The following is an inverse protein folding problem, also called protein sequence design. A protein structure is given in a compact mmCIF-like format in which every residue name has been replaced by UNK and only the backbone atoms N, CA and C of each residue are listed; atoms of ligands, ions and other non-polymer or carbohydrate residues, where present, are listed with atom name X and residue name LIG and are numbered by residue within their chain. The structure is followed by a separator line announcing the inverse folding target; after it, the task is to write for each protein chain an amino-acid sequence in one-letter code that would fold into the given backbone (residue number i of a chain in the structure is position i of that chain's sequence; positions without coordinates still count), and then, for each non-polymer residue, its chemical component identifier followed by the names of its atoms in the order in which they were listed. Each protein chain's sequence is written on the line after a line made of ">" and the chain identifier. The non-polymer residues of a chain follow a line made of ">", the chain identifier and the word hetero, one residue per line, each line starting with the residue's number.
data_IF_146521576385
#
_entry.id   IF_146521576385
#
_cell.length_a   1.000
_cell.length_b   1.000
_cell.length_c   1.000
_cell.angle_alpha   90.00
_cell.angle_beta   90.00
_cell.angle_gamma   90.00
#
_symmetry.space_group_name_H-M   'P 1'
#
loop_
_entity.id
_entity.type
_entity.pdbx_description
1 polymer ?
#
# COMPACT_ATOMS: atom_id res chain seq x y z
N UNK A 1 -18.89 33.33 7.63
CA UNK A 1 -19.40 32.86 6.42
C UNK A 1 -19.69 31.32 7.01
N UNK A 2 -21.06 30.61 6.47
CA UNK A 2 -21.38 29.35 7.04
C UNK A 2 -21.07 28.03 6.68
N UNK A 3 -19.80 28.16 5.97
CA UNK A 3 -18.73 26.91 5.23
C UNK A 3 -19.61 26.60 4.27
N UNK A 4 -19.12 25.07 3.98
CA UNK A 4 -19.16 24.30 2.94
C UNK A 4 -20.14 22.71 3.46
N UNK A 5 -20.95 22.39 3.77
CA UNK A 5 -22.20 21.48 4.75
C UNK A 5 -22.02 20.14 3.91
N UNK A 6 -21.76 20.33 2.51
CA UNK A 6 -22.29 19.26 2.06
C UNK A 6 -21.40 19.21 0.80
N UNK A 7 -20.86 17.87 0.40
CA UNK A 7 -20.03 17.43 -1.18
C UNK A 7 -21.05 18.27 -2.20
N UNK A 8 -22.13 18.51 -2.06
CA UNK A 8 -22.91 19.03 -3.12
C UNK A 8 -22.68 20.90 -2.92
N UNK A 9 -22.42 21.33 -1.84
CA UNK A 9 -22.38 22.46 -1.66
C UNK A 9 -20.57 22.65 -2.33
N UNK A 10 -19.91 22.25 -2.16
CA UNK A 10 -18.54 22.08 -2.64
C UNK A 10 -18.80 22.53 -4.04
N UNK A 11 -19.56 21.18 -4.57
CA UNK A 11 -19.97 21.33 -6.18
C UNK A 11 -20.50 22.20 -6.74
N UNK A 12 -21.42 22.93 -6.50
CA UNK A 12 -22.39 24.07 -6.66
C UNK A 12 -21.75 25.33 -6.44
N UNK A 13 -21.02 25.41 -5.22
CA UNK A 13 -21.22 27.27 -4.74
C UNK A 13 -19.37 27.26 -4.99
N UNK A 14 -18.70 26.17 -4.50
CA UNK A 14 -17.34 26.40 -5.00
C UNK A 14 -16.59 26.37 -6.59
N UNK A 15 -17.67 25.42 -7.31
CA UNK A 15 -17.60 25.51 -8.27
C UNK A 15 -16.38 23.66 -8.60
N UNK A 16 -16.31 23.13 -7.57
CA UNK A 16 -15.23 22.13 -7.66
C UNK A 16 -15.63 21.13 -8.48
N UNK A 17 -15.37 20.82 -10.14
CA UNK A 17 -14.98 19.58 -10.89
C UNK A 17 -15.48 18.14 -10.05
N UNK A 18 -16.55 17.12 -10.63
CA UNK A 18 -16.13 16.14 -10.11
C UNK A 18 -14.80 15.11 -9.82
N UNK A 19 -14.21 15.73 -10.94
CA UNK A 19 -12.61 14.98 -10.59
C UNK A 19 -11.85 15.34 -9.68
N UNK A 20 -11.84 16.20 -8.99
CA UNK A 20 -11.27 16.95 -8.08
C UNK A 20 -11.88 16.88 -6.50
N UNK A 21 -13.43 16.78 -6.64
CA UNK A 21 -13.90 15.64 -5.57
C UNK A 21 -13.81 14.57 -5.29
N UNK A 22 -13.59 13.90 -6.49
CA UNK A 22 -13.62 12.24 -6.44
C UNK A 22 -11.87 11.95 -5.43
N UNK A 23 -10.92 13.01 -6.37
CA UNK A 23 -9.41 12.99 -5.71
C UNK A 23 -10.28 13.24 -3.92
N UNK A 24 -10.69 14.37 -3.54
CA UNK A 24 -11.29 14.95 -2.26
C UNK A 24 -11.64 13.71 -0.90
N UNK A 25 -12.44 13.09 -1.52
CA UNK A 25 -12.69 11.74 -1.39
C UNK A 25 -12.41 10.96 -1.09
N UNK A 26 -11.31 10.38 -1.80
CA UNK A 26 -10.29 9.74 -1.82
C UNK A 26 -9.05 10.03 -0.94
N UNK A 27 -9.11 10.46 -0.90
CA UNK A 27 -8.45 11.47 0.01
C UNK A 27 -8.97 11.53 1.69
N UNK A 28 -10.44 11.43 1.93
CA UNK A 28 -10.75 11.45 2.96
C UNK A 28 -10.65 12.95 3.69
N UNK A 29 -11.44 13.54 2.86
CA UNK A 29 -11.31 15.42 3.22
C UNK A 29 -13.05 15.18 3.23
N UNK A 30 -14.01 14.77 3.55
CA UNK A 30 -15.50 14.23 3.59
C UNK A 30 -15.73 13.83 5.01
N UNK A 31 -15.05 13.33 5.85
CA UNK A 31 -14.83 12.48 7.10
C UNK A 31 -15.50 13.48 8.02
N UNK A 32 -15.37 15.28 7.97
CA UNK A 32 -15.96 16.14 8.55
C UNK A 32 -17.14 16.52 8.68
N UNK A 33 -17.85 15.91 7.43
CA UNK A 33 -19.51 15.61 6.92
C UNK A 33 -20.09 14.71 7.66
N UNK A 34 -19.21 13.80 8.54
CA UNK A 34 -19.83 12.31 8.98
C UNK A 34 -20.09 11.40 7.75
N UNK A 35 -19.02 11.93 6.66
CA UNK A 35 -19.55 10.85 5.39
C UNK A 35 -18.39 9.64 5.41
N UNK A 36 -18.65 8.51 5.46
CA UNK A 36 -17.38 7.40 4.96
C UNK A 36 -16.18 7.90 3.69
N UNK A 37 -15.46 7.46 3.53
CA UNK A 37 -14.34 7.41 2.44
C UNK A 37 -15.86 6.84 1.41
N UNK A 38 -16.27 5.80 1.47
CA UNK A 38 -16.65 5.32 0.37
C UNK A 38 -18.61 5.75 0.12
N UNK A 39 -19.10 6.16 1.01
CA UNK A 39 -20.30 7.07 0.97
C UNK A 39 -19.58 8.83 0.61
N UNK A 40 -18.52 9.13 0.36
CA UNK A 40 -18.51 10.11 -0.46
C UNK A 40 -17.97 10.12 -1.59
N UNK A 41 -17.22 8.59 -2.19
CA UNK A 41 -16.92 8.87 -3.64
C UNK A 41 -18.14 8.42 -4.13
N UNK A 42 -19.43 7.87 -3.76
CA UNK A 42 -20.34 7.40 -3.84
C UNK A 42 -21.42 8.56 -4.44
N UNK A 43 -21.33 9.18 -3.22
CA UNK A 43 -22.10 10.68 -3.38
C UNK A 43 -21.46 11.67 -4.61
N UNK A 44 -19.96 11.90 -4.93
CA UNK A 44 -19.40 12.28 -5.65
C UNK A 44 -20.02 11.45 -7.08
N UNK A 45 -19.88 10.36 -7.72
CA UNK A 45 -20.58 9.65 -8.73
C UNK A 45 -21.78 10.07 -8.98
N UNK A 46 -22.70 10.41 -8.08
CA UNK A 46 -24.13 10.74 -8.38
C UNK A 46 -24.03 12.22 -8.98
N UNK A 47 -23.06 13.06 -8.67
CA UNK A 47 -23.08 13.93 -9.53
C UNK A 47 -23.40 13.82 -11.04
N UNK A 48 -24.26 14.89 -11.34
CA UNK A 48 -24.70 14.95 -12.99
C UNK A 48 -23.54 15.45 -13.78
N UNK A 49 -22.32 16.05 -13.55
CA UNK A 49 -21.55 16.28 -14.29
C UNK A 49 -20.27 17.39 -13.56
N UNK A 50 -19.86 18.16 -13.91
CA UNK A 50 -18.71 19.02 -13.56
C UNK A 50 -18.99 20.22 -13.09
N UNK A 51 -20.38 20.78 -13.49
CA UNK A 51 -21.52 21.61 -12.95
C UNK A 51 -22.66 21.80 -13.34
N UNK A 52 -23.30 21.76 -11.88
CA UNK A 52 -24.87 21.84 -12.18
C UNK A 52 -25.79 21.87 -13.46
N UNK A 53 -26.16 21.65 -14.05
CA UNK A 53 -26.76 22.40 -15.36
C UNK A 53 -28.05 23.65 -14.71
N UNK A 54 -28.02 24.16 -15.70
CA UNK A 54 -28.56 26.20 -15.59
C UNK A 54 -29.96 25.73 -14.80
N UNK A 55 -30.56 25.19 -15.32
CA UNK A 55 -31.83 24.56 -14.73
C UNK A 55 -31.84 24.19 -13.08
N UNK A 56 -31.08 23.28 -12.89
CA UNK A 56 -31.30 23.30 -11.48
C UNK A 56 -29.72 23.48 -10.98
N UNK A 57 -29.26 24.41 -10.53
CA UNK A 57 -28.54 25.42 -10.33
C UNK A 57 -28.90 25.78 -8.82
N UNK A 58 -30.22 26.37 -8.43
CA UNK A 58 -30.59 27.16 -7.53
C UNK A 58 -31.02 25.78 -6.40
N UNK A 59 -32.10 24.91 -6.87
CA UNK A 59 -32.82 24.01 -5.67
C UNK A 59 -32.13 21.91 -6.05
N UNK A 60 -31.00 22.10 -7.04
CA UNK A 60 -30.92 20.91 -7.51
C UNK A 60 -31.60 19.80 -8.30
N UNK A 61 -31.46 18.69 -8.83
CA UNK A 61 -31.77 17.75 -9.46
C UNK A 61 -33.37 17.08 -8.77
N UNK A 62 -33.43 17.25 -7.32
CA UNK A 62 -34.55 16.58 -6.81
C UNK A 62 -34.39 15.19 -6.52
N UNK A 63 -33.65 14.73 -6.56
CA UNK A 63 -33.19 13.21 -6.76
C UNK A 63 -33.40 12.80 -5.09
N UNK A 64 -34.18 11.35 -4.93
CA UNK A 64 -34.14 11.15 -3.72
C UNK A 64 -33.27 10.77 -3.49
N UNK A 65 -32.87 10.92 -1.76
CA UNK A 65 -31.19 10.99 -1.15
C UNK A 65 -31.35 9.25 -0.98
N UNK A 66 -30.69 8.64 -1.60
CA UNK A 66 -30.63 7.17 -1.03
C UNK A 66 -29.68 6.57 -0.12
N UNK A 67 -30.21 6.44 1.03
CA UNK A 67 -28.89 5.78 1.99
C UNK A 67 -28.47 4.32 1.21
N UNK A 68 -27.44 4.98 0.83
CA UNK A 68 -26.50 3.68 0.35
C UNK A 68 -25.81 2.67 1.63
N UNK A 69 -26.05 1.25 2.05
CA UNK A 69 -25.81 1.00 2.54
C UNK A 69 -24.51 0.08 2.41
N UNK A 70 -23.11 1.02 2.44
CA UNK A 70 -21.94 0.61 1.81
C UNK A 70 -21.37 -0.53 3.17
N UNK A 71 -20.65 -1.19 2.75
CA UNK A 71 -20.10 -2.10 3.68
C UNK A 71 -18.86 -0.96 4.08
N UNK A 72 -18.65 -1.24 5.55
CA UNK A 72 -17.45 -0.40 6.26
C UNK A 72 -16.43 -0.95 5.94
N UNK A 73 -15.01 0.06 5.80
CA UNK A 73 -13.89 -0.21 5.43
C UNK A 73 -13.09 -0.31 6.43
N UNK A 74 -12.68 -1.50 6.46
CA UNK A 74 -11.58 -2.35 7.79
C UNK A 74 -10.43 -1.14 7.90
N UNK A 75 -9.83 -1.43 9.15
CA UNK A 75 -8.51 -0.25 9.26
C UNK A 75 -7.39 -0.50 8.08
N UNK A 76 -7.11 -1.68 7.82
CA UNK A 76 -6.05 -2.02 6.89
C UNK A 76 -6.56 -1.32 5.81
N UNK A 77 -7.67 -1.56 5.03
CA UNK A 77 -8.30 -0.72 3.95
C UNK A 77 -8.14 0.79 4.26
N UNK A 78 -8.31 1.03 5.15
CA UNK A 78 -8.48 2.89 5.13
C UNK A 78 -6.85 3.13 5.56
N UNK A 79 -5.88 2.54 6.30
CA UNK A 79 -4.94 3.43 6.12
C UNK A 79 -3.99 3.12 4.64
N UNK A 80 -4.72 1.72 3.67
CA UNK A 80 -4.01 1.54 2.42
C UNK A 80 -4.67 2.78 1.76
N UNK A 81 -5.72 3.08 1.58
CA UNK A 81 -6.30 4.17 0.62
C UNK A 81 -5.71 5.43 1.09
N UNK A 82 -5.23 5.72 2.36
CA UNK A 82 -4.75 7.25 2.85
C UNK A 82 -3.21 7.04 2.55
N UNK A 83 -2.41 5.96 2.15
CA UNK A 83 -1.29 5.79 1.65
C UNK A 83 -1.58 5.85 -0.01
N UNK A 84 -2.62 5.64 -0.83
CA UNK A 84 -2.61 5.61 -1.98
C UNK A 84 -2.91 7.21 -2.47
N UNK A 85 -3.64 7.37 -1.45
CA UNK A 85 -4.57 9.43 -1.70
C UNK A 85 -3.48 10.24 -1.63
N UNK A 86 -2.80 10.10 -0.30
CA UNK A 86 -2.03 11.24 0.14
C UNK A 86 -0.41 10.75 0.75
N UNK A 87 0.20 9.90 0.60
CA UNK A 87 0.93 9.24 1.08
C UNK A 87 1.17 9.07 2.59
N UNK A 88 0.15 9.52 3.17
CA UNK A 88 0.14 9.56 4.66
C UNK A 88 -0.90 9.27 5.69
N UNK A 89 -0.81 8.74 6.38
CA UNK A 89 -2.10 8.59 7.14
C UNK A 89 -2.37 9.13 8.20
N UNK A 90 -3.05 9.28 9.04
CA UNK A 90 -3.49 9.83 11.07
C UNK A 90 -3.86 8.77 10.89
N UNK A 91 -4.09 7.58 10.82
CA UNK A 91 -4.69 6.16 11.59
C UNK A 91 -3.36 5.34 12.10
N UNK A 92 -3.18 4.20 11.99
CA UNK A 92 -2.34 3.05 12.84
C UNK A 92 -1.01 3.38 11.47
N UNK A 93 0.08 2.96 11.75
CA UNK A 93 1.20 3.25 10.86
C UNK A 93 1.02 1.38 10.25
N UNK A 94 1.35 1.65 8.74
CA UNK A 94 1.51 0.16 8.00
C UNK A 94 1.54 -0.98 9.12
N UNK A 95 3.61 -0.92 9.67
CA UNK A 95 3.98 -1.70 10.21
C UNK A 95 3.28 -2.39 11.64
N UNK A 96 2.59 -1.79 11.68
CA UNK A 96 1.73 -2.26 13.35
C UNK A 96 0.57 -3.38 12.43
N UNK A 97 -0.21 -2.82 11.36
CA UNK A 97 -0.89 -3.70 10.68
C UNK A 97 -0.22 -5.01 10.45
N UNK A 98 0.81 -4.64 9.82
CA UNK A 98 1.54 -5.95 8.99
C UNK A 98 2.90 -6.67 10.32
N UNK A 99 2.42 -6.25 11.31
CA UNK A 99 3.09 -6.60 12.33
C UNK A 99 3.24 -8.57 12.60
N UNK A 100 2.10 -9.29 12.51
CA UNK A 100 1.99 -10.57 11.90
C UNK A 100 2.47 -11.12 11.32
N UNK A 101 2.81 -10.63 10.02
CA UNK A 101 3.11 -10.99 8.48
C UNK A 101 4.88 -10.94 8.76
N UNK A 102 5.47 -9.84 9.41
CA UNK A 102 6.83 -9.61 9.43
C UNK A 102 7.87 -10.31 10.39
N UNK A 103 7.22 -10.77 11.49
CA UNK A 103 7.77 -12.11 12.76
C UNK A 103 8.50 -10.70 13.54
N UNK A 104 9.31 -11.75 14.22
CA UNK A 104 10.48 -10.57 15.14
C UNK A 104 11.23 -9.81 14.79
N UNK A 105 11.36 -8.84 15.18
CA UNK A 105 12.05 -7.68 14.70
C UNK A 105 12.02 -6.61 16.08
N UNK A 106 13.45 -5.58 15.59
CA UNK A 106 13.93 -4.79 17.07
C UNK A 106 13.03 -4.05 16.83
N UNK A 107 12.11 -3.13 17.06
CA UNK A 107 11.68 -1.62 16.92
C UNK A 107 12.46 -0.38 17.50
N UNK A 108 12.19 0.37 16.79
CA UNK A 108 13.40 1.97 16.71
C UNK A 108 13.45 2.19 18.19
N UNK A 109 11.97 2.23 18.42
CA UNK A 109 12.14 2.86 20.46
C UNK A 109 13.25 1.72 21.09
N UNK A 110 13.09 0.36 20.58
CA UNK A 110 14.23 -0.17 21.50
C UNK A 110 15.81 -0.15 21.44
N UNK A 111 16.12 0.04 20.14
CA UNK A 111 17.29 0.82 19.41
C UNK A 111 18.24 1.62 20.67
N UNK A 112 17.00 2.39 21.17
CA UNK A 112 17.58 3.36 21.57
C UNK A 112 18.33 2.82 23.08
N UNK A 113 18.30 2.00 23.43
CA UNK A 113 18.44 1.14 24.74
C UNK A 113 19.36 -0.31 24.08
N UNK A 114 19.46 -0.42 22.94
CA UNK A 114 20.04 -2.02 23.06
C UNK A 114 21.92 -1.91 22.79
N UNK A 115 22.53 -2.54 23.26
CA UNK A 115 23.97 -2.46 23.23
C UNK A 115 24.57 -2.21 22.42
N UNK A 116 25.97 -1.49 22.12
CA UNK A 116 26.63 -1.30 21.27
C UNK A 116 27.11 -2.38 20.40
N UNK A 117 27.46 -2.80 19.03
CA UNK A 117 27.91 -3.92 18.56
C UNK A 117 26.91 -5.07 18.54
N UNK A 118 25.60 -4.79 18.57
CA UNK A 118 24.92 -6.16 18.96
C UNK A 118 24.26 -6.49 17.38
N UNK A 119 23.97 -7.38 17.21
CA UNK A 119 23.04 -7.86 16.03
C UNK A 119 22.12 -7.62 16.18
N UNK A 120 21.16 -6.73 15.42
CA UNK A 120 19.72 -6.58 15.20
C UNK A 120 19.40 -7.00 13.78
N UNK A 121 17.97 -7.04 14.11
CA UNK A 121 16.97 -7.04 13.05
C UNK A 121 15.83 -5.92 13.21
N UNK A 122 15.76 -4.82 12.00
CA UNK A 122 15.14 -4.17 12.03
C UNK A 122 13.96 -4.31 10.90
N UNK A 123 12.58 -4.25 11.14
CA UNK A 123 11.64 -3.62 9.95
C UNK A 123 10.86 -2.36 9.49
N UNK A 124 11.12 -1.94 8.41
CA UNK A 124 10.54 -0.66 8.54
C UNK A 124 9.58 -0.22 7.12
N UNK A 125 9.29 1.08 6.63
CA UNK A 125 8.73 1.97 5.68
C UNK A 125 10.06 3.12 5.16
N UNK A 126 10.28 2.42 4.07
CA UNK A 126 11.73 3.71 3.65
C UNK A 126 10.89 4.38 3.59
N UNK A 127 11.98 5.34 4.10
CA UNK A 127 11.27 7.28 4.38
C UNK A 127 12.67 8.05 3.46
N UNK A 128 13.61 7.54 3.47
CA UNK A 128 14.52 8.24 2.59
C UNK A 128 15.84 7.72 2.51
N UNK A 129 16.55 7.76 1.47
CA UNK A 129 17.54 7.35 0.74
C UNK A 129 18.40 8.39 -0.04
N UNK A 130 19.93 8.02 0.95
CA UNK A 130 20.91 9.23 0.83
C UNK A 130 22.22 8.62 0.21
N UNK A 131 22.65 9.15 -0.90
CA UNK A 131 23.97 8.35 -1.49
C UNK A 131 25.01 9.90 -1.27
N UNK A 132 25.39 10.48 -1.00
CA UNK A 132 26.20 11.60 -0.56
C UNK A 132 27.30 11.31 -1.27
N UNK A 133 27.81 12.74 -2.51
CA UNK A 133 28.89 12.14 -3.36
C UNK A 133 30.20 12.34 -2.49
N UNK A 134 30.68 12.97 -1.61
CA UNK A 134 31.64 12.44 -0.47
C UNK A 134 31.88 11.35 0.31
N UNK A 135 31.07 10.54 0.31
CA UNK A 135 30.78 9.14 1.72
C UNK A 135 31.17 7.91 0.58
N UNK A 136 32.20 7.97 -0.19
CA UNK A 136 32.79 7.19 -0.92
C UNK A 136 32.23 6.05 -1.21
N UNK A 137 30.49 6.28 -1.82
CA UNK A 137 29.38 5.00 -2.39
C UNK A 137 28.75 4.92 -1.20
N UNK A 138 28.80 5.22 0.50
CA UNK A 138 28.37 4.50 1.61
C UNK A 138 26.77 5.19 0.80
N UNK A 139 25.91 4.36 1.17
CA UNK A 139 24.18 4.72 1.54
C UNK A 139 24.05 4.81 2.60
N UNK A 140 22.91 5.70 2.78
CA UNK A 140 22.30 6.19 4.16
C UNK A 140 20.81 5.63 3.93
N UNK A 141 19.78 4.76 4.77
CA UNK A 141 18.43 4.41 4.79
C UNK A 141 18.02 5.01 6.02
N UNK A 142 16.64 5.47 5.96
CA UNK A 142 16.01 5.70 7.30
C UNK A 142 15.45 4.51 6.82
N UNK A 143 14.51 4.50 8.18
CA UNK A 143 13.25 3.00 8.04
C UNK A 143 12.49 3.59 9.32
N UNK A 144 11.49 3.54 8.70
CA UNK A 144 10.08 4.03 9.55
C UNK A 144 9.38 2.77 10.50
N UNK A 145 9.53 2.52 11.64
CA UNK A 145 7.95 1.88 12.31
C UNK A 145 7.02 2.39 13.06
N UNK A 146 6.31 1.76 13.46
CA UNK A 146 5.43 2.22 14.31
C UNK A 146 5.92 2.75 15.90
N UNK A 147 6.84 2.72 16.05
CA UNK A 147 8.24 3.36 17.45
C UNK A 147 8.78 4.11 17.18
N UNK A 148 9.36 4.77 15.77
CA UNK A 148 10.02 5.97 15.33
C UNK A 148 10.78 5.12 13.97
N UNK A 149 12.19 6.10 14.42
CA UNK A 149 13.22 6.05 12.66
C UNK A 149 14.39 5.16 13.28
N UNK A 150 15.08 4.36 12.60
CA UNK A 150 15.61 3.80 12.33
C UNK A 150 16.96 3.83 11.23
N UNK A 151 18.09 4.76 11.42
CA UNK A 151 19.36 5.11 10.81
C UNK A 151 20.25 3.59 10.36
N UNK A 152 19.92 3.29 8.54
CA UNK A 152 20.62 2.19 8.61
C UNK A 152 22.15 2.63 7.67
N UNK A 153 23.06 2.26 7.51
CA UNK A 153 24.18 2.52 6.89
C UNK A 153 24.59 1.45 5.83
N UNK A 154 24.55 1.27 4.92
CA UNK A 154 24.73 0.64 3.62
C UNK A 154 25.70 0.83 2.79
N UNK A 155 27.09 0.03 2.98
CA UNK A 155 28.28 -0.42 2.17
C UNK A 155 28.27 -0.73 1.21
N UNK A 156 29.13 0.19 0.43
CA UNK A 156 29.15 -0.31 -1.15
C UNK A 156 29.05 -1.91 -1.68
N UNK A 157 29.85 -3.02 -0.58
CA UNK A 157 29.45 -4.07 -1.34
C UNK A 157 28.93 -4.80 -0.34
N UNK A 158 27.79 -4.19 0.29
CA UNK A 158 26.56 -4.42 0.74
C UNK A 158 25.29 -4.33 -0.17
N UNK A 159 25.90 -2.79 -0.50
CA UNK A 159 24.88 -2.37 -1.89
C UNK A 159 24.97 -2.92 -3.20
N UNK A 160 26.24 -3.76 -3.70
CA UNK A 160 26.15 -4.29 -4.41
C UNK A 160 25.38 -5.61 -4.80
N UNK A 161 25.52 -6.47 -3.43
CA UNK A 161 24.50 -7.53 -3.29
C UNK A 161 23.10 -7.73 -2.91
N UNK A 162 22.88 -6.36 -2.73
CA UNK A 162 21.20 -5.70 -2.17
C UNK A 162 20.87 -4.80 -3.70
N UNK A 163 20.87 -4.38 -4.57
CA UNK A 163 20.83 -3.74 -5.11
C UNK A 163 19.48 -3.20 -5.28
N UNK A 164 18.87 -4.34 -6.15
CA UNK A 164 17.34 -4.17 -6.33
C UNK A 164 16.32 -3.50 -4.56
N UNK A 165 17.01 -4.70 -3.40
CA UNK A 165 16.51 -4.02 -2.55
C UNK A 165 16.68 -2.32 -1.99
N UNK A 166 18.17 -2.12 -2.11
CA UNK A 166 17.86 -0.77 -1.75
C UNK A 166 17.82 0.29 -2.43
N UNK A 167 17.51 -0.03 -3.86
CA UNK A 167 16.71 1.01 -4.68
C UNK A 167 15.23 1.08 -4.53
N UNK A 168 14.66 -0.16 -4.78
CA UNK A 168 13.34 -0.14 -4.80
C UNK A 168 12.41 -0.33 -3.64
N UNK A 169 13.01 -1.36 -2.71
CA UNK A 169 12.20 -1.81 -1.39
C UNK A 169 11.28 -1.05 -0.74
N UNK A 170 10.48 -1.05 -0.51
CA UNK A 170 9.13 0.15 0.03
C UNK A 170 9.26 0.02 1.78
N UNK A 171 8.84 -0.93 1.74
CA UNK A 171 8.83 -2.13 3.31
C UNK A 171 10.08 -2.82 3.47
N UNK A 172 11.02 -3.18 3.87
CA UNK A 172 12.47 -4.02 3.85
C UNK A 172 12.47 -4.15 5.53
N UNK A 173 13.33 -5.68 5.19
CA UNK A 173 13.64 -6.13 6.92
C UNK A 173 15.27 -5.74 7.03
N UNK A 174 16.06 -5.44 7.42
CA UNK A 174 17.22 -5.70 7.56
C UNK A 174 18.48 -5.97 8.89
N UNK A 175 18.65 -6.81 8.61
CA UNK A 175 19.69 -7.22 9.78
C UNK A 175 20.77 -6.62 9.43
N UNK A 176 21.30 -6.35 10.71
CA UNK A 176 22.78 -5.76 10.77
C UNK A 176 23.46 -5.57 12.07
N UNK A 177 24.71 -4.61 12.04
CA UNK A 177 25.03 -5.03 13.97
C UNK A 177 24.95 -3.29 14.13
N UNK A 178 24.57 -3.00 15.16
CA UNK A 178 24.09 -1.52 15.45
C UNK A 178 25.51 -1.23 15.85
N UNK A 179 25.80 -0.17 15.85
CA UNK A 179 26.78 1.33 16.15
C UNK A 179 26.64 2.16 16.74
N UNK A 180 26.79 2.41 17.81
CA UNK A 180 26.29 4.16 18.96
C UNK A 180 27.70 4.39 18.76
N UNK A 181 27.06 6.22 18.19
CA UNK A 181 28.31 6.81 18.64
C UNK A 181 27.64 8.39 19.11
N UNK A 182 27.95 8.27 20.50
CA UNK A 182 27.32 9.24 21.15
C UNK A 182 25.73 8.53 21.60
N UNK A 183 24.83 9.98 21.70
CA UNK A 183 23.27 9.30 21.08
C UNK A 183 22.73 8.95 20.09
N UNK A 184 23.27 8.54 19.14
CA UNK A 184 22.87 8.30 17.38
C UNK A 184 23.18 6.75 17.01
N UNK A 185 22.35 6.36 17.18
CA UNK A 185 22.69 4.79 16.87
C UNK A 185 22.20 4.87 15.44
N UNK A 186 23.28 3.88 14.37
CA UNK A 186 23.56 3.49 13.22
C UNK A 186 23.41 2.03 12.88
N UNK A 187 22.64 1.31 11.89
CA UNK A 187 22.31 -0.08 11.74
C UNK A 187 23.36 -0.62 10.35
N UNK A 188 24.59 -0.85 10.84
CA UNK A 188 25.05 -1.03 9.67
C UNK A 188 24.85 -2.40 8.87
N UNK A 189 24.15 -2.38 7.86
CA UNK A 189 23.82 -3.54 6.89
C UNK A 189 24.54 -4.43 7.05
N UNK A 190 23.68 -5.72 6.45
CA UNK A 190 24.81 -7.33 6.41
C UNK A 190 23.63 -7.95 5.67
N UNK A 191 22.88 -7.92 5.76
CA UNK A 191 21.34 -8.21 5.28
C UNK A 191 20.25 -7.16 4.67
N UNK A 192 20.00 -7.53 3.56
CA UNK A 192 18.36 -6.79 2.84
C UNK A 192 17.54 -7.53 2.22
N UNK A 193 16.55 -7.71 3.53
CA UNK A 193 15.05 -7.99 2.26
C UNK A 193 13.97 -7.39 2.07
N UNK A 194 13.56 -7.56 0.73
CA UNK A 194 12.64 -7.02 0.13
C UNK A 194 11.05 -7.14 1.01
N UNK A 195 10.91 -6.83 1.50
CA UNK A 195 9.05 -6.83 1.90
C UNK A 195 8.06 -6.39 1.80
N UNK A 196 8.25 -5.48 0.51
CA UNK A 196 7.08 -4.43 -0.10
C UNK A 196 6.30 -4.74 -0.99
N UNK A 197 5.95 -6.39 -1.16
CA UNK A 197 4.39 -7.26 -1.21
C UNK A 197 3.70 -7.26 -0.69
N UNK A 198 4.49 -7.11 0.69
CA UNK A 198 3.19 -6.91 2.17
C UNK A 198 2.33 -6.05 2.08
N UNK A 199 3.00 -4.65 1.70
CA UNK A 199 2.44 -3.44 1.79
C UNK A 199 0.87 -3.37 0.54
N UNK A 200 1.16 -4.50 -0.22
CA UNK A 200 0.10 -5.14 -1.27
C UNK A 200 -0.81 -5.77 -0.77
N UNK A 201 -0.64 -6.33 0.28
CA UNK A 201 -1.79 -7.49 1.47
C UNK A 201 -2.79 -6.63 2.32
N UNK A 202 -2.44 -4.94 2.36
CA UNK A 202 -2.79 -4.40 3.19
C UNK A 202 -4.56 -3.92 2.33
N UNK A 203 -4.37 -3.84 1.26
CA UNK A 203 -5.81 -4.23 0.74
C UNK A 203 -6.57 -4.56 0.41
N UNK A 204 -6.24 -5.82 0.61
CA UNK A 204 -7.19 -7.57 0.57
C UNK A 204 -6.72 -8.02 2.03
N UNK A 205 -7.43 -7.51 2.88
CA UNK A 205 -7.78 -8.41 4.12
C UNK A 205 -8.12 -9.91 4.00
N UNK A 206 -8.44 -10.57 3.45
CA UNK A 206 -9.25 -11.73 3.29
C UNK A 206 -7.96 -12.39 1.89
N UNK A 207 -7.38 -11.90 1.22
CA UNK A 207 -5.75 -12.52 0.62
C UNK A 207 -5.02 -12.70 1.29
N UNK A 208 -4.74 -12.03 2.74
CA UNK A 208 -3.32 -12.74 2.79
C UNK A 208 -2.85 -13.45 3.49
N UNK A 209 -3.02 -14.69 3.00
CA UNK A 209 -2.76 -16.00 2.74
C UNK A 209 -2.51 -16.83 1.77
N UNK A 210 -2.72 -16.25 0.49
CA UNK A 210 -2.63 -16.23 -0.87
C UNK A 210 -2.09 -15.46 -1.25
N UNK A 211 -1.01 -14.51 -0.96
CA UNK A 211 0.12 -13.26 -1.41
C UNK A 211 0.97 -14.32 -1.95
N UNK A 212 1.40 -14.80 -2.87
CA UNK A 212 2.32 -15.38 -3.66
C UNK A 212 4.17 -13.79 -3.39
N UNK A 213 5.14 -14.54 -3.19
CA UNK A 213 5.96 -13.51 -2.89
C UNK A 213 6.68 -13.13 -4.25
N UNK A 214 6.37 -12.16 -4.94
CA UNK A 214 6.73 -12.09 -6.32
C UNK A 214 8.58 -12.25 -6.66
N UNK A 215 8.95 -12.03 -5.26
CA UNK A 215 10.38 -11.82 -5.42
C UNK A 215 11.24 -13.28 -5.61
N UNK A 216 10.35 -14.01 -5.01
CA UNK A 216 11.03 -15.76 -5.66
C UNK A 216 10.35 -16.42 -6.87
N UNK A 217 9.53 -15.88 -7.16
CA UNK A 217 9.06 -16.77 -8.68
C UNK A 217 9.52 -16.08 -9.93
N UNK A 218 10.59 -17.22 -10.15
CA UNK A 218 11.52 -16.97 -11.56
C UNK A 218 10.04 -16.79 -12.75
N UNK A 219 9.82 -16.27 -13.57
CA UNK A 219 9.03 -15.91 -14.22
C UNK A 219 9.50 -16.50 -16.00
N UNK A 220 10.71 -17.79 -15.20
CA UNK A 220 11.30 -18.32 -16.91
C UNK A 220 10.58 -19.64 -16.74
N UNK A 221 9.68 -20.13 -15.64
CA UNK A 221 9.35 -21.58 -15.87
C UNK A 221 8.20 -22.16 -16.38
N UNK A 222 7.39 -20.47 -17.22
CA UNK A 222 6.43 -20.64 -17.82
C UNK A 222 7.18 -21.02 -19.51
N UNK A 223 8.75 -20.65 -19.53
CA UNK A 223 9.53 -20.99 -21.24
C UNK A 223 10.24 -22.25 -21.03
N UNK A 224 10.51 -22.58 -19.71
CA UNK A 224 11.16 -23.95 -19.45
C UNK A 224 10.63 -24.80 -18.08
N UNK A 225 9.45 -25.42 -18.39
CA UNK A 225 8.80 -26.50 -17.44
C UNK A 225 9.81 -27.54 -17.15
N UNK A 226 9.92 -27.20 -15.74
CA UNK A 226 10.94 -28.59 -14.62
C UNK A 226 10.46 -29.85 -15.36
N UNK A 227 10.96 -30.79 -15.30
CA UNK A 227 10.87 -32.43 -15.45
C UNK A 227 9.75 -32.83 -14.45
N UNK A 228 8.70 -33.49 -14.61
CA UNK A 228 7.65 -33.28 -13.63
C UNK A 228 8.79 -34.36 -12.91
N UNK A 229 8.97 -34.68 -11.40
CA UNK A 229 9.30 -35.09 -10.36
C UNK A 229 7.82 -35.70 -9.83
N UNK A 230 7.74 -37.00 -9.58
CA UNK A 230 6.52 -37.50 -8.76
C UNK A 230 6.54 -36.94 -7.54
N UNK A 231 5.18 -36.53 -7.54
CA UNK A 231 5.15 -36.35 -5.97
C UNK A 231 3.40 -36.40 -5.75
N UNK A 232 2.75 -37.35 -5.86
CA UNK A 232 1.54 -37.30 -4.50
C UNK A 232 -0.05 -38.11 -5.76
N UNK A 233 -0.84 -38.96 -4.65
CA UNK A 233 -1.63 -39.81 -4.94
C UNK A 233 -2.64 -38.78 -6.12
N UNK A 234 -3.41 -39.39 -7.33
CA UNK A 234 -3.55 -38.42 -8.42
C UNK A 234 -5.27 -38.07 -7.95
N UNK A 235 -5.41 -36.94 -7.49
CA UNK A 235 -6.97 -36.23 -7.50
C UNK A 235 -7.85 -36.61 -7.96
N UNK A 236 -8.93 -37.15 -7.55
CA UNK A 236 -9.99 -37.58 -8.45
C UNK A 236 -10.34 -36.38 -9.50
N UNK A 237 -10.42 -37.10 -10.52
CA UNK A 237 -10.86 -36.55 -12.25
C UNK A 237 -12.17 -35.37 -11.33
N UNK A 238 -12.36 -34.69 -11.90
CA UNK A 238 -13.96 -33.53 -11.29
C UNK A 238 -13.87 -33.66 -13.01
N UNK A 239 -15.54 -34.20 -13.26
CA UNK A 239 -15.82 -34.12 -14.27
C UNK A 239 -16.69 -32.75 -14.79
N UNK A 240 -16.03 -32.42 -16.26
CA UNK A 240 -16.47 -31.35 -16.53
C UNK A 240 -17.79 -30.80 -16.15
N UNK A 241 -17.68 -29.22 -15.21
CA UNK A 241 -19.69 -28.40 -15.39
C UNK A 241 -20.03 -28.43 -16.86
N UNK A 242 -20.79 -28.53 -17.61
CA UNK A 242 -22.14 -28.08 -18.32
C UNK A 242 -21.07 -26.55 -18.96
N UNK A 243 -21.04 -26.53 -20.42
CA UNK A 243 -20.74 -25.27 -21.32
C UNK A 243 -21.53 -24.15 -20.71
N UNK A 244 -22.91 -24.20 -20.49
CA UNK A 244 -23.15 -23.09 -19.67
C UNK A 244 -22.65 -22.53 -18.41
N UNK A 245 -22.70 -23.58 -17.52
CA UNK A 245 -22.10 -23.07 -16.49
C UNK A 245 -20.65 -22.54 -16.58
N UNK A 246 -19.66 -23.21 -17.36
CA UNK A 246 -18.45 -23.28 -17.80
C UNK A 246 -18.95 -21.29 -18.30
N UNK A 247 -19.75 -21.15 -18.92
CA UNK A 247 -19.56 -19.66 -20.12
C UNK A 247 -20.46 -18.82 -18.41
N UNK A 248 -21.19 -19.12 -17.76
CA UNK A 248 -21.58 -18.58 -16.51
C UNK A 248 -20.72 -18.05 -15.37
N UNK A 249 -19.92 -18.88 -15.38
CA UNK A 249 -18.80 -18.62 -14.20
C UNK A 249 -17.68 -17.73 -15.12
N UNK A 250 -17.20 -17.93 -16.39
CA UNK A 250 -16.48 -16.42 -17.04
C UNK A 250 -17.08 -15.62 -17.18
N UNK A 251 -18.51 -15.33 -17.19
CA UNK A 251 -19.30 -14.05 -17.34
C UNK A 251 -19.19 -13.83 -15.90
N UNK A 252 -19.23 -14.52 -14.50
CA UNK A 252 -19.05 -13.69 -13.38
C UNK A 252 -17.64 -13.31 -13.10
N UNK A 253 -16.78 -14.31 -13.28
CA UNK A 253 -15.50 -13.67 -13.51
C UNK A 253 -14.94 -12.68 -14.00
N UNK A 254 -15.40 -12.27 -15.42
CA UNK A 254 -15.34 -11.40 -16.25
C UNK A 254 -15.99 -9.67 -15.38
N UNK A 255 -17.13 -10.04 -15.10
CA UNK A 255 -17.52 -9.22 -14.16
C UNK A 255 -17.07 -8.53 -12.99
N UNK A 256 -16.51 -9.78 -12.55
CA UNK A 256 -15.63 -9.58 -11.09
C UNK A 256 -13.78 -8.45 -11.63
N UNK A 257 -13.81 -8.47 -12.63
CA UNK A 257 -12.56 -7.85 -12.88
C UNK A 257 -12.79 -6.68 -13.48
N UNK A 258 -13.98 -6.47 -13.75
CA UNK A 258 -15.03 -4.88 -14.59
C UNK A 258 -14.81 -3.56 -13.58
N UNK A 259 -14.77 -3.83 -12.53
CA UNK A 259 -15.22 -2.95 -11.66
C UNK A 259 -14.16 -2.93 -10.87
N UNK A 260 -12.89 -2.00 -10.71
CA UNK A 260 -11.66 -1.13 -10.61
C UNK A 260 -11.15 -2.56 -9.66
N UNK A 261 -10.61 -3.66 -10.30
CA UNK A 261 -9.27 -4.69 -9.59
C UNK A 261 -8.51 -4.01 -10.29
N UNK A 262 -7.75 -3.18 -9.20
CA UNK A 262 -6.55 -2.93 -9.88
C UNK A 262 -5.36 -3.96 -9.54
N UNK A 263 -4.65 -4.59 -11.08
CA UNK A 263 -3.84 -5.59 -10.64
C UNK A 263 -2.78 -4.67 -9.00
N UNK A 264 -2.15 -6.01 -8.89
CA UNK A 264 -1.52 -5.59 -7.57
C UNK A 264 -0.09 -5.04 -7.40
N UNK A 265 0.65 -5.30 -8.64
CA UNK A 265 1.76 -4.62 -9.35
C UNK A 265 0.75 -2.96 -9.87
N UNK A 266 -0.19 -2.89 -10.09
CA UNK A 266 -0.57 -1.12 -10.34
C UNK A 266 -0.54 -0.18 -9.15
N UNK A 267 -1.49 -1.32 -8.36
CA UNK A 267 -1.14 -0.48 -6.80
C UNK A 267 0.34 -0.39 -6.33
N UNK A 268 1.31 -1.16 -6.05
CA UNK A 268 2.30 -1.36 -5.85
C UNK A 268 3.50 0.27 -6.48
N UNK A 269 3.05 0.19 -7.93
CA UNK A 269 3.88 1.72 -8.24
C UNK A 269 3.61 3.16 -7.66
N UNK A 270 2.38 2.95 -7.41
CA UNK A 270 0.99 4.08 -6.33
C UNK A 270 1.30 4.62 -5.10
N UNK A 271 1.48 3.66 -4.79
CA UNK A 271 1.64 3.61 -3.07
C UNK A 271 3.39 4.09 -2.39
N UNK A 272 4.14 4.08 -3.27
CA UNK A 272 5.82 4.88 -2.43
C UNK A 272 6.65 4.85 -3.96
N UNK A 273 6.86 6.19 -4.11
CA UNK A 273 7.84 6.88 -4.88
C UNK A 273 8.93 7.26 -3.92
N UNK A 274 10.19 6.25 -3.93
CA UNK A 274 11.25 6.38 -3.42
C UNK A 274 11.43 7.81 -3.73
N UNK A 275 11.67 8.53 -2.49
CA UNK A 275 12.96 9.99 -3.06
C UNK A 275 13.84 9.30 -3.34
N UNK A 276 14.27 9.41 -4.96
CA UNK A 276 15.28 8.77 -5.54
C UNK A 276 16.87 9.63 -5.15
N UNK A 277 17.71 9.18 -5.00
CA UNK A 277 19.06 9.68 -4.99
C UNK A 277 18.75 11.24 -5.02
N UNK A 278 19.14 11.94 -3.95
CA UNK A 278 19.49 13.70 -4.02
C UNK A 278 21.16 14.02 -3.56
#
# INVERSE_FOLDING_TARGET
>A
GNGYRSIDAVWRRAGVGRSVLARLAGADAFAEYGLSRRDALWAVKGLGGDKPLPLFEADGEGLPVFVSNLPLMSEREEVFEDYVATRLTLRDHPVTLLRPELGRFTSAATLRNAPDRQWVTVAGLVITRQRPGTASGVIFLTLEDDTGVSNIIVWPNTFEKFRKQVMAGRLVRITGRLQREGIVTHIVSSRIDDLSYLLDTLGDADSAGMAIDPTYDNADDVKRPAPAGEYGPRRPERKPLSDEITAELQRAQQRRYGGGARHPREQAKKLFYSRDFH
#
